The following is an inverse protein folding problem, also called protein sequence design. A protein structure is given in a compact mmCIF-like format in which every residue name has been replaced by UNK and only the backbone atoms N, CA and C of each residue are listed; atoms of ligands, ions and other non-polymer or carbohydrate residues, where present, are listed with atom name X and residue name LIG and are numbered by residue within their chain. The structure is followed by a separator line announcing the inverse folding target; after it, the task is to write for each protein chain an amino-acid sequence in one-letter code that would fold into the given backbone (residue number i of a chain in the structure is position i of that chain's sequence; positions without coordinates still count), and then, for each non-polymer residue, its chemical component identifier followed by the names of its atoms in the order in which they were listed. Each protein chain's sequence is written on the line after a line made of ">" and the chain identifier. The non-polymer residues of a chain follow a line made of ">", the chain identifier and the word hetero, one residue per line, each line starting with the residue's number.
data_IF_211316571809
#
_entry.id   IF_211316571809
#
_cell.length_a   1.000
_cell.length_b   1.000
_cell.length_c   1.000
_cell.angle_alpha   90.00
_cell.angle_beta   90.00
_cell.angle_gamma   90.00
#
_symmetry.space_group_name_H-M   'P 1'
#
loop_
_entity.id
_entity.type
_entity.pdbx_description
1 polymer ?
#
# COMPACT_ATOMS: atom_id res chain seq x y z
N UNK A 1 -22.11 -3.25 14.35
CA UNK A 1 -21.01 -2.28 14.03
C UNK A 1 -19.96 -3.35 14.32
N UNK A 2 -18.88 -4.18 13.91
CA UNK A 2 -18.12 -4.87 14.88
C UNK A 2 -16.80 -5.32 13.97
N UNK A 3 -15.50 -4.52 14.35
CA UNK A 3 -14.20 -4.88 14.00
C UNK A 3 -13.26 -4.18 14.54
N UNK A 4 -11.80 -3.94 14.51
CA UNK A 4 -10.89 -3.77 14.78
C UNK A 4 -10.11 -2.73 14.20
N UNK A 5 -9.89 -1.51 14.42
CA UNK A 5 -9.05 -0.36 13.88
C UNK A 5 -7.47 -0.88 14.37
N UNK A 6 -6.68 -0.64 13.40
CA UNK A 6 -5.28 -0.51 13.07
C UNK A 6 -4.47 0.65 12.80
N UNK A 7 -2.94 0.90 13.06
CA UNK A 7 -1.93 1.49 12.58
C UNK A 7 -1.05 1.16 12.98
N UNK A 8 0.48 1.21 12.14
CA UNK A 8 1.36 0.83 12.27
C UNK A 8 2.42 2.10 12.07
N UNK A 9 3.50 2.30 12.89
CA UNK A 9 4.40 2.58 13.01
C UNK A 9 5.50 1.66 12.32
N UNK A 10 6.54 2.38 11.66
CA UNK A 10 7.77 1.61 11.25
C UNK A 10 8.88 1.94 11.78
N UNK A 11 10.02 1.84 12.08
CA UNK A 11 11.44 2.19 12.29
C UNK A 11 11.65 3.32 11.55
N UNK A 12 11.86 2.54 10.01
CA UNK A 12 12.92 2.23 8.48
C UNK A 12 11.98 2.16 7.46
N UNK A 13 12.16 2.26 6.20
CA UNK A 13 11.28 2.51 4.89
C UNK A 13 11.00 0.71 5.04
N UNK A 14 11.14 0.19 5.60
CA UNK A 14 11.27 -1.40 5.62
C UNK A 14 9.93 -1.74 6.12
N UNK A 15 9.05 -2.38 5.36
CA UNK A 15 7.85 -3.08 6.10
C UNK A 15 7.65 -3.72 7.20
N UNK A 16 9.01 -4.64 6.80
CA UNK A 16 9.52 -5.91 8.06
C UNK A 16 9.86 -4.44 9.58
N UNK A 17 10.08 -3.58 9.52
CA UNK A 17 10.57 -2.74 10.37
C UNK A 17 9.65 -1.93 11.52
N UNK A 18 8.42 -2.67 11.91
CA UNK A 18 7.74 -2.27 12.43
C UNK A 18 8.10 -1.83 14.19
N UNK A 19 7.84 -1.09 14.60
CA UNK A 19 8.14 -0.67 15.68
C UNK A 19 6.88 -0.37 17.07
N UNK A 20 5.94 0.03 16.28
CA UNK A 20 4.73 0.02 17.49
C UNK A 20 3.44 -0.34 16.72
N UNK A 21 2.29 -0.62 16.65
CA UNK A 21 0.80 -0.65 16.67
C UNK A 21 -0.06 -0.33 17.42
N UNK A 22 -1.01 0.47 17.08
CA UNK A 22 -2.32 0.86 17.65
C UNK A 22 -3.05 -0.32 17.42
N UNK A 23 -4.41 -0.49 18.22
CA UNK A 23 -5.22 -1.66 17.95
C UNK A 23 -6.35 -1.03 19.12
N UNK A 24 -7.40 -0.99 18.65
CA UNK A 24 -8.80 -0.74 18.77
C UNK A 24 -9.54 -1.66 18.40
N UNK A 25 -10.22 -2.05 19.68
CA UNK A 25 -11.48 -3.21 19.34
C UNK A 25 -12.71 -2.64 19.44
N UNK A 26 -13.98 -2.74 18.16
CA UNK A 26 -14.86 -2.54 18.34
C UNK A 26 -16.48 -3.37 18.66
N UNK A 27 -16.96 -3.49 19.39
CA UNK A 27 -17.89 -3.83 19.45
C UNK A 27 -19.77 -3.48 19.76
N UNK A 28 -20.55 -3.53 18.67
CA UNK A 28 -21.62 -2.94 18.26
C UNK A 28 -21.82 -1.54 18.68
N UNK A 29 -20.65 -1.14 17.85
CA UNK A 29 -20.46 0.40 17.81
C UNK A 29 -19.17 1.19 18.82
N UNK A 30 -19.25 0.79 19.64
CA UNK A 30 -18.51 1.18 21.26
C UNK A 30 -17.25 0.74 20.97
N UNK A 31 -16.31 0.86 21.33
CA UNK A 31 -15.09 1.16 21.87
C UNK A 31 -14.86 0.25 22.75
N UNK A 32 -14.65 -1.25 22.16
CA UNK A 32 -14.63 -2.01 24.00
C UNK A 32 -12.58 -2.20 24.40
N UNK A 33 -12.21 -2.29 23.91
CA UNK A 33 -10.70 -2.46 24.26
C UNK A 33 -9.37 -1.64 23.78
N UNK A 34 -8.49 -0.70 23.90
CA UNK A 34 -7.40 -0.47 22.73
C UNK A 34 -6.02 -0.83 24.01
N UNK A 35 -5.00 -1.22 22.87
CA UNK A 35 -3.84 -1.12 23.44
C UNK A 35 -2.99 -0.63 22.26
N UNK A 36 -1.79 0.18 22.94
CA UNK A 36 -0.57 0.26 22.18
C UNK A 36 0.75 -0.58 22.24
N UNK A 37 1.26 -1.46 21.40
CA UNK A 37 2.38 -2.07 21.58
C UNK A 37 3.56 -1.87 20.60
N UNK A 38 4.24 -1.64 21.73
CA UNK A 38 5.81 -1.70 20.94
C UNK A 38 6.69 -2.69 20.05
N UNK A 39 7.39 -2.61 19.43
CA UNK A 39 8.29 -3.80 19.13
C UNK A 39 9.64 -3.71 18.63
N UNK A 40 10.87 -4.10 19.30
CA UNK A 40 12.31 -4.60 18.45
C UNK A 40 11.54 -4.42 17.13
N UNK A 41 12.16 -3.65 16.58
CA UNK A 41 11.91 -3.80 14.73
C UNK A 41 13.08 -4.73 14.38
N UNK A 42 12.53 -5.32 12.82
CA UNK A 42 14.21 -5.92 12.41
C UNK A 42 13.89 -5.08 11.06
N UNK A 43 14.80 -4.54 10.17
CA UNK A 43 16.10 -4.26 10.90
C UNK A 43 15.94 -3.15 11.60
N UNK A 44 17.03 -3.48 12.61
CA UNK A 44 17.16 -2.41 13.74
C UNK A 44 17.28 -1.33 13.49
N UNK A 45 17.06 -0.41 12.78
CA UNK A 45 17.96 1.11 12.84
C UNK A 45 16.64 2.07 12.35
N UNK A 46 16.72 3.31 12.83
CA UNK A 46 15.51 3.95 12.82
C UNK A 46 16.05 5.45 11.95
N UNK A 47 15.14 5.73 11.09
CA UNK A 47 14.71 6.85 9.77
C UNK A 47 13.72 7.26 10.06
N UNK A 48 12.59 7.05 10.55
CA UNK A 48 11.41 7.16 10.53
C UNK A 48 11.10 8.17 12.10
N UNK A 49 11.67 8.45 13.03
CA UNK A 49 11.33 8.75 14.33
C UNK A 49 11.05 10.69 14.38
N UNK A 50 10.97 11.03 13.12
CA UNK A 50 10.80 12.86 12.77
C UNK A 50 9.22 12.49 12.70
N UNK A 51 8.88 11.19 12.10
CA UNK A 51 7.33 11.16 11.68
C UNK A 51 6.58 10.58 13.77
N UNK A 52 7.11 9.84 14.05
CA UNK A 52 6.10 9.10 15.17
C UNK A 52 6.76 9.61 16.82
N UNK A 53 7.88 10.29 16.69
CA UNK A 53 8.79 10.15 17.99
C UNK A 53 9.50 9.18 18.33
N UNK A 54 9.40 7.81 17.91
CA UNK A 54 9.58 6.74 18.81
C UNK A 54 11.50 6.09 18.25
N UNK A 55 12.38 6.14 19.29
CA UNK A 55 13.54 6.03 19.12
C UNK A 55 13.56 4.67 19.09
N UNK A 56 14.79 4.41 19.15
CA UNK A 56 15.87 2.77 19.49
C UNK A 56 15.32 2.79 20.96
N UNK A 57 15.90 3.41 22.12
CA UNK A 57 15.65 3.55 23.31
C UNK A 57 14.73 2.69 23.69
N UNK A 58 13.38 3.75 22.96
CA UNK A 58 12.22 3.35 23.61
C UNK A 58 11.73 1.83 22.94
N UNK A 59 12.17 1.22 22.47
CA UNK A 59 11.99 -0.43 22.31
C UNK A 59 13.47 -1.34 22.09
N UNK A 60 14.10 -0.88 22.93
CA UNK A 60 15.65 -1.73 22.62
C UNK A 60 15.35 -2.72 23.47
N UNK A 61 14.70 -3.03 24.86
CA UNK A 61 14.05 -3.88 25.71
C UNK A 61 12.83 -4.53 25.43
N UNK A 62 12.19 -4.31 24.13
CA UNK A 62 10.94 -5.43 23.67
C UNK A 62 10.94 -6.15 23.09
N UNK A 63 9.95 -7.31 22.78
CA UNK A 63 10.32 -8.50 21.95
C UNK A 63 9.66 -7.80 20.80
N UNK A 64 10.66 -8.76 19.49
CA UNK A 64 9.79 -8.80 18.18
C UNK A 64 8.43 -8.77 17.87
N UNK A 65 7.69 -8.54 17.13
CA UNK A 65 5.99 -8.67 16.72
C UNK A 65 6.12 -10.40 16.71
N UNK A 66 6.83 -11.23 16.00
CA UNK A 66 6.89 -12.45 16.05
C UNK A 66 6.70 -13.57 17.21
N UNK A 67 7.72 -12.65 18.46
CA UNK A 67 7.31 -13.26 19.89
C UNK A 67 6.17 -12.70 20.18
N UNK A 68 5.78 -11.82 19.84
CA UNK A 68 4.45 -11.03 20.61
C UNK A 68 3.10 -11.29 19.68
N UNK A 69 3.27 -11.91 18.70
CA UNK A 69 2.42 -12.88 17.63
C UNK A 69 1.25 -13.61 18.72
N UNK A 70 1.97 -14.48 19.33
CA UNK A 70 0.37 -15.17 19.91
C UNK A 70 -0.13 -14.63 21.38
N UNK A 71 0.28 -13.46 21.21
CA UNK A 71 -0.50 -12.40 22.55
C UNK A 71 -1.58 -11.94 21.85
N UNK A 72 -1.22 -10.99 20.50
CA UNK A 72 -1.87 -10.66 19.97
C UNK A 72 -2.74 -10.85 18.78
N UNK A 73 -2.85 -12.32 18.32
CA UNK A 73 -3.89 -13.10 16.96
C UNK A 73 -4.87 -12.95 17.04
N UNK A 74 -5.16 -12.75 18.41
CA UNK A 74 -6.93 -12.76 18.51
C UNK A 74 -8.01 -11.47 17.86
N UNK A 75 -6.84 -10.51 17.75
CA UNK A 75 -7.58 -9.16 17.32
C UNK A 75 -7.75 -9.29 15.72
N UNK A 76 -7.14 -10.31 15.21
CA UNK A 76 -6.59 -10.53 13.91
C UNK A 76 -6.96 -11.79 13.33
N UNK A 77 -7.52 -12.79 13.76
CA UNK A 77 -8.00 -14.05 13.28
C UNK A 77 -9.14 -13.83 13.32
N UNK A 78 -9.81 -14.21 12.05
CA UNK A 78 -11.52 -14.04 11.90
C UNK A 78 -12.13 -12.97 12.22
N UNK A 79 -11.06 -12.02 11.93
CA UNK A 79 -11.83 -10.67 12.07
C UNK A 79 -11.99 -9.27 11.21
N UNK A 80 -12.42 -8.39 10.76
CA UNK A 80 -12.67 -7.21 10.07
C UNK A 80 -11.87 -6.18 10.55
N UNK A 81 -10.79 -6.27 9.88
CA UNK A 81 -10.11 -4.90 10.22
C UNK A 81 -10.05 -4.00 9.19
N UNK A 82 -9.86 -2.52 9.87
CA UNK A 82 -10.10 -1.24 9.19
C UNK A 82 -8.67 -0.75 9.49
N UNK A 83 -8.06 0.00 8.47
CA UNK A 83 -6.85 0.92 8.83
C UNK A 83 -7.25 2.25 7.96
N UNK A 84 -6.59 3.58 7.88
CA UNK A 84 -7.24 4.72 7.37
C UNK A 84 -6.58 4.22 5.76
N UNK A 85 -4.85 4.49 6.15
CA UNK A 85 -4.46 3.56 5.01
C UNK A 85 -3.63 2.46 4.81
N UNK A 86 -5.24 1.62 4.74
CA UNK A 86 -4.91 0.04 4.76
C UNK A 86 -4.00 -0.50 3.50
N UNK A 87 -3.82 -0.02 2.15
CA UNK A 87 -2.92 -0.66 1.91
C UNK A 87 -1.51 -0.51 2.43
N UNK A 88 -1.09 0.50 3.56
CA UNK A 88 0.26 0.60 4.15
C UNK A 88 0.54 -0.18 5.09
N UNK A 89 -0.67 -0.31 6.08
CA UNK A 89 -0.76 -0.69 7.38
C UNK A 89 -0.85 -2.74 6.96
N UNK A 90 -1.26 -3.18 5.91
CA UNK A 90 -2.07 -4.49 5.82
C UNK A 90 -0.33 -4.55 5.06
N UNK A 91 0.25 -3.66 4.36
CA UNK A 91 0.96 -4.35 3.64
C UNK A 91 2.24 -4.67 5.30
N UNK A 92 2.51 -3.73 6.04
CA UNK A 92 3.07 -4.01 7.57
C UNK A 92 3.16 -5.37 7.78
N UNK A 93 1.81 -5.50 8.05
CA UNK A 93 1.40 -7.04 8.78
C UNK A 93 1.62 -8.20 7.90
N UNK A 94 1.55 -8.07 6.56
CA UNK A 94 1.54 -9.28 5.66
C UNK A 94 3.45 -9.36 5.40
N UNK A 95 4.07 -8.42 5.72
CA UNK A 95 5.91 -8.71 5.79
C UNK A 95 6.28 -9.28 6.59
N UNK A 96 5.81 -8.61 7.80
CA UNK A 96 6.31 -9.06 9.16
C UNK A 96 5.77 -10.60 9.50
N UNK A 97 4.69 -11.27 8.66
CA UNK A 97 3.80 -12.43 9.33
C UNK A 97 4.41 -13.28 8.07
N UNK A 98 4.80 -12.77 6.75
CA UNK A 98 5.71 -13.99 5.84
C UNK A 98 7.50 -13.59 6.24
N UNK A 99 7.67 -13.03 6.44
CA UNK A 99 9.27 -13.13 6.73
C UNK A 99 9.15 -13.98 8.00
N UNK A 100 8.45 -13.72 8.94
CA UNK A 100 8.46 -14.52 10.30
C UNK A 100 8.56 -15.97 10.43
N UNK A 101 7.83 -16.59 9.07
CA UNK A 101 7.02 -17.65 8.74
C UNK A 101 5.54 -18.06 9.72
N UNK A 102 4.90 -16.92 10.27
CA UNK A 102 3.78 -16.96 10.35
C UNK A 102 2.37 -16.98 9.38
N UNK A 103 1.89 -18.17 9.27
CA UNK A 103 0.32 -17.92 8.13
C UNK A 103 -0.27 -16.80 8.39
N UNK A 104 -1.16 -16.38 7.49
CA UNK A 104 -1.64 -14.91 7.82
C UNK A 104 -2.82 -15.83 8.42
N UNK A 105 -3.63 -14.74 8.98
CA UNK A 105 -4.68 -14.90 9.70
C UNK A 105 -5.77 -14.62 9.08
N UNK A 106 -7.31 -15.16 8.87
CA UNK A 106 -8.04 -15.02 7.67
C UNK A 106 -9.08 -13.90 8.53
N UNK A 107 -8.25 -12.70 7.12
CA UNK A 107 -9.00 -11.47 8.20
C UNK A 107 -9.78 -10.68 6.29
N UNK A 108 -10.75 -10.20 7.06
CA UNK A 108 -11.26 -9.20 5.80
C UNK A 108 -11.18 -7.58 6.35
N UNK A 109 -10.74 -6.92 5.28
CA UNK A 109 -10.42 -5.49 5.68
C UNK A 109 -11.09 -4.62 5.00
N UNK A 110 -10.86 -3.53 5.38
CA UNK A 110 -11.66 -1.93 4.54
C UNK A 110 -10.63 -0.37 4.85
N UNK A 111 -10.64 0.21 4.01
CA UNK A 111 -9.69 1.24 4.04
C UNK A 111 -10.62 2.35 4.07
N UNK A 112 -10.46 3.52 5.43
CA UNK A 112 -11.77 4.19 5.57
C UNK A 112 -11.11 5.69 4.68
N UNK A 113 -10.05 5.40 4.56
CA UNK A 113 -9.23 6.73 3.54
C UNK A 113 -10.58 6.80 2.14
N UNK A 114 -10.26 5.51 1.32
CA UNK A 114 -11.00 4.86 0.39
C UNK A 114 -12.76 5.50 0.48
N UNK A 115 -12.78 4.67 1.69
CA UNK A 115 -14.25 5.13 2.05
C UNK A 115 -14.94 6.44 2.39
N UNK A 116 -14.32 7.10 2.89
CA UNK A 116 -14.70 8.70 3.21
C UNK A 116 -14.37 9.30 2.02
N UNK A 117 -13.63 8.92 0.87
CA UNK A 117 -13.72 9.64 -0.32
C UNK A 117 -14.85 9.34 -0.93
N UNK A 118 -15.88 8.23 -0.95
CA UNK A 118 -17.00 8.15 -1.42
C UNK A 118 -17.85 8.87 -0.90
N UNK A 119 -18.19 8.71 1.07
CA UNK A 119 -19.15 8.44 1.63
C UNK A 119 -19.26 10.43 2.08
N UNK A 120 -18.24 11.15 2.05
CA UNK A 120 -18.29 12.49 2.58
C UNK A 120 -17.87 12.66 1.25
N UNK A 121 -18.37 14.04 0.66
CA UNK A 121 -17.80 15.05 -0.59
C UNK A 121 -17.49 16.59 0.24
N UNK A 122 -16.94 16.98 -0.84
CA UNK A 122 -16.46 18.12 -0.61
C UNK A 122 -15.22 18.84 0.31
N UNK A 123 -14.25 17.98 0.66
CA UNK A 123 -13.13 18.16 1.69
C UNK A 123 -12.12 18.41 -0.03
N UNK A 124 -10.70 19.11 0.62
CA UNK A 124 -9.77 19.00 0.44
C UNK A 124 -9.09 18.22 -0.16
N UNK A 125 -8.58 17.30 1.41
CA UNK A 125 -8.79 15.63 0.92
C UNK A 125 -8.92 14.95 2.05
N UNK A 126 -8.98 13.84 1.89
CA UNK A 126 -9.24 12.53 2.96
C UNK A 126 -8.05 12.35 4.03
N UNK A 127 -7.51 12.55 4.42
CA UNK A 127 -6.05 12.92 5.14
C UNK A 127 -6.61 12.20 6.57
N UNK A 128 -6.10 11.52 7.36
CA UNK A 128 -6.75 11.56 8.96
C UNK A 128 -7.08 12.90 9.64
N UNK A 129 -6.04 13.32 9.59
CA UNK A 129 -5.72 15.16 10.07
C UNK A 129 -7.06 15.96 9.67
N UNK A 130 -7.18 15.71 8.37
CA UNK A 130 -8.31 16.38 7.43
C UNK A 130 -9.80 16.18 8.08
N UNK A 131 -10.13 14.44 8.31
CA UNK A 131 -11.45 14.36 8.47
C UNK A 131 -11.57 14.33 10.10
N UNK A 132 -10.63 14.03 10.70
CA UNK A 132 -10.71 14.34 12.22
C UNK A 132 -10.98 15.64 12.74
N UNK A 133 -10.25 16.50 12.14
CA UNK A 133 -10.66 18.08 12.11
C UNK A 133 -11.92 18.55 11.54
N UNK A 134 -12.50 17.80 10.89
CA UNK A 134 -13.72 17.66 10.35
C UNK A 134 -15.29 17.31 11.36
N UNK A 135 -14.60 16.00 11.86
CA UNK A 135 -15.44 15.91 12.92
C UNK A 135 -15.01 16.25 14.12
N UNK A 136 -13.96 17.09 14.55
CA UNK A 136 -13.76 17.10 16.15
C UNK A 136 -13.32 15.91 16.62
N UNK A 137 -12.87 15.48 16.05
CA UNK A 137 -11.87 14.05 16.82
C UNK A 137 -10.49 14.31 17.59
N UNK A 138 -10.26 14.11 18.32
CA UNK A 138 -9.19 14.27 19.30
C UNK A 138 -8.04 13.25 18.46
N UNK A 139 -7.01 13.80 17.94
CA UNK A 139 -6.06 13.47 17.20
C UNK A 139 -4.16 13.69 17.79
N UNK A 140 -4.25 13.06 18.71
CA UNK A 140 -2.21 13.30 18.39
C UNK A 140 -1.67 12.74 17.22
N UNK A 141 -1.31 13.13 16.57
CA UNK A 141 -0.97 13.03 15.15
C UNK A 141 0.41 12.26 15.17
N UNK A 142 0.39 10.81 14.65
CA UNK A 142 1.57 9.83 14.58
C UNK A 142 2.12 9.29 15.86
N UNK A 143 0.53 9.02 16.56
CA UNK A 143 0.81 8.32 17.25
C UNK A 143 0.08 7.11 17.48
N UNK A 144 0.76 5.62 16.62
CA UNK A 144 -0.08 4.51 16.52
C UNK A 144 -1.66 4.58 17.37
N UNK A 145 -2.07 4.05 18.34
CA UNK A 145 -3.30 4.31 19.57
C UNK A 145 -4.03 5.79 18.78
N UNK A 146 -3.46 6.82 18.63
CA UNK A 146 -4.55 8.00 18.40
C UNK A 146 -4.76 7.76 17.25
N UNK A 147 -3.78 7.97 16.49
CA UNK A 147 -4.41 7.07 14.91
C UNK A 147 -5.72 6.05 14.63
N UNK A 148 -5.37 5.18 15.06
CA UNK A 148 -6.43 3.87 15.62
C UNK A 148 -7.70 4.57 15.91
N UNK A 149 -7.70 5.44 17.20
CA UNK A 149 -9.25 5.75 17.92
C UNK A 149 -9.54 6.36 16.90
N UNK A 150 -9.07 7.49 16.12
CA UNK A 150 -9.67 8.32 15.40
C UNK A 150 -9.90 7.57 13.97
N UNK A 151 -9.38 6.32 13.56
CA UNK A 151 -9.44 5.40 12.43
C UNK A 151 -11.34 4.37 13.15
N UNK A 152 -11.11 4.49 14.04
CA UNK A 152 -12.39 3.55 14.66
C UNK A 152 -13.32 4.53 14.34
N UNK A 153 -12.89 5.43 15.38
CA UNK A 153 -14.52 6.54 15.33
C UNK A 153 -14.96 7.35 14.22
N UNK A 154 -14.19 6.88 13.14
CA UNK A 154 -14.65 7.29 11.69
C UNK A 154 -15.42 6.14 11.33
N UNK A 155 -14.66 5.19 11.65
CA UNK A 155 -15.57 3.91 10.98
C UNK A 155 -16.80 3.77 11.45
N UNK A 156 -16.74 4.20 12.31
CA UNK A 156 -18.04 4.57 13.08
C UNK A 156 -19.36 5.52 12.33
N UNK A 157 -18.65 6.72 12.46
CA UNK A 157 -19.43 7.70 12.00
C UNK A 157 -19.51 8.09 10.33
N UNK A 158 -18.98 6.90 9.62
CA UNK A 158 -19.36 6.53 8.20
C UNK A 158 -20.76 5.34 7.99
N UNK A 159 -20.59 5.02 9.05
CA UNK A 159 -21.79 3.78 9.21
C UNK A 159 -23.13 4.57 9.55
N UNK A 160 -23.04 5.72 10.16
CA UNK A 160 -23.94 6.50 10.58
C UNK A 160 -24.51 7.21 9.56
N UNK A 161 -23.44 8.10 8.79
CA UNK A 161 -23.82 8.38 7.65
C UNK A 161 -24.75 8.11 6.90
N UNK A 162 -24.55 6.67 6.66
CA UNK A 162 -25.44 6.09 5.66
C UNK A 162 -26.29 5.07 6.26
N UNK A 163 -26.42 5.32 7.31
CA UNK A 163 -27.72 4.60 8.04
C UNK A 163 -27.06 2.70 7.80
N UNK A 164 -25.88 2.46 7.86
CA UNK A 164 -25.42 0.94 7.75
C UNK A 164 -25.17 0.61 9.41
N UNK A 165 -25.19 -0.62 9.11
CA UNK A 165 -24.72 -1.34 10.26
C UNK A 165 -23.14 -1.90 10.37
N UNK A 166 -22.46 -2.55 8.80
CA UNK A 166 -21.63 -3.23 8.22
C UNK A 166 -20.45 -2.10 7.70
N UNK A 167 -19.40 -2.31 8.27
CA UNK A 167 -18.73 -1.54 6.73
C UNK A 167 -18.26 -2.35 5.66
N UNK A 168 -18.20 -3.59 5.50
CA UNK A 168 -18.24 -4.76 4.74
C UNK A 168 -19.28 -4.03 3.42
N UNK A 169 -20.86 -4.25 3.52
CA UNK A 169 -21.78 -3.58 2.72
C UNK A 169 -21.80 -2.30 2.48
N UNK A 170 -21.52 -1.47 3.35
CA UNK A 170 -21.05 -0.17 2.89
C UNK A 170 -19.95 -0.36 2.00
N UNK A 171 -19.13 -0.76 1.87
CA UNK A 171 -18.03 -0.41 1.43
C UNK A 171 -18.43 -1.20 -0.25
N UNK A 172 -19.30 -2.52 -0.05
CA UNK A 172 -19.53 -2.44 -1.53
C UNK A 172 -20.44 -1.80 -2.43
N UNK A 173 -21.55 -1.44 -1.78
CA UNK A 173 -22.45 -0.71 -2.09
C UNK A 173 -21.47 1.22 -2.62
N UNK A 174 -20.43 1.88 -1.90
CA UNK A 174 -19.68 2.51 -2.55
C UNK A 174 -18.52 1.80 -3.47
N UNK A 175 -19.15 0.85 -4.31
CA UNK A 175 -18.28 0.42 -5.38
C UNK A 175 -17.12 -0.37 -4.45
N UNK A 176 -16.63 -0.82 -4.31
CA UNK A 176 -15.37 -1.25 -3.45
C UNK A 176 -15.57 -3.25 -3.15
N UNK A 177 -14.48 -3.96 -3.72
CA UNK A 177 -14.02 -5.00 -3.25
C UNK A 177 -13.36 -4.82 -1.66
N UNK A 178 -13.76 -6.17 -1.07
CA UNK A 178 -13.61 -5.98 0.19
C UNK A 178 -11.79 -6.51 0.16
N UNK A 179 -10.78 -5.90 1.34
CA UNK A 179 -9.54 -6.58 0.91
C UNK A 179 -9.62 -8.01 1.84
N UNK A 180 -8.89 -9.17 1.73
CA UNK A 180 -8.51 -10.51 2.16
C UNK A 180 -6.93 -10.31 2.42
N UNK A 181 -6.94 -10.83 3.65
CA UNK A 181 -5.61 -11.93 4.27
C UNK A 181 -6.17 -13.70 4.68
N UNK A 182 -5.75 -14.43 3.89
CA UNK A 182 -5.85 -16.02 3.89
C UNK A 182 -4.66 -16.88 4.11
N UNK A 183 -4.97 -18.24 4.94
CA UNK A 183 -4.01 -19.10 4.87
C UNK A 183 -3.37 -19.27 3.47
N UNK A 184 -2.02 -19.88 3.07
CA UNK A 184 -1.35 -20.44 2.23
C UNK A 184 -0.84 -18.97 1.78
N UNK A 185 -0.50 -17.80 2.57
CA UNK A 185 -0.05 -16.60 2.44
C UNK A 185 -0.84 -16.09 0.99
N UNK A 186 -2.65 -15.82 0.94
CA UNK A 186 -3.13 -15.71 0.06
C UNK A 186 -3.67 -14.12 0.86
N UNK A 187 -3.68 -13.23 -0.29
CA UNK A 187 -3.97 -12.11 -0.45
C UNK A 187 -4.58 -11.27 -1.23
N UNK A 188 -5.79 -10.24 -1.16
CA UNK A 188 -6.58 -9.63 -2.15
C UNK A 188 -6.65 -8.20 -1.66
N UNK A 189 -6.45 -7.34 -2.30
CA UNK A 189 -6.00 -5.29 -1.73
C UNK A 189 -7.52 -5.62 -1.99
N UNK A 190 -8.04 -4.37 -0.40
CA UNK A 190 -9.21 -3.59 -0.65
C UNK A 190 -9.19 -2.79 -2.01
N UNK A 191 -10.04 -2.09 -2.94
CA UNK A 191 -9.69 -2.17 -4.51
C UNK A 191 -11.37 -1.45 -4.83
N UNK A 192 -11.09 -0.44 -5.51
CA UNK A 192 -12.21 -0.05 -6.31
C UNK A 192 -13.24 -1.77 -7.58
N UNK A 193 -14.00 -2.02 -7.61
CA UNK A 193 -14.81 -2.75 -8.49
C UNK A 193 -14.69 -2.51 -9.68
N UNK A 194 -14.03 -3.05 -10.44
CA UNK A 194 -14.05 -3.04 -12.25
C UNK A 194 -15.39 -2.75 -13.24
N UNK A 195 -15.77 -1.24 -13.48
CA UNK A 195 -17.31 -1.80 -13.94
C UNK A 195 -17.70 -2.59 -15.18
N UNK A 196 -18.49 -3.13 -15.34
CA UNK A 196 -18.64 -4.50 -16.47
C UNK A 196 -19.20 -3.73 -17.42
N UNK A 197 -19.43 -2.35 -18.07
CA UNK A 197 -19.55 -2.05 -18.59
C UNK A 197 -18.64 -1.76 -19.95
N UNK A 198 -17.86 -2.20 -21.03
CA UNK A 198 -18.33 -2.48 -22.11
C UNK A 198 -17.39 -4.44 -22.17
N UNK A 199 -18.83 -5.02 -22.01
CA UNK A 199 -18.41 -6.47 -23.30
C UNK A 199 -18.99 -5.88 -24.90
N UNK A 200 -17.60 -6.61 -25.27
CA UNK A 200 -17.72 -5.94 -26.62
C UNK A 200 -16.38 -5.22 -26.63
N UNK A 201 -15.20 -5.59 -26.19
CA UNK A 201 -14.12 -5.54 -28.07
C UNK A 201 -13.20 -6.54 -27.30
N UNK A 202 -12.50 -7.22 -27.92
CA UNK A 202 -11.63 -8.67 -27.39
C UNK A 202 -10.47 -8.39 -26.13
N UNK A 203 -10.07 -9.45 -25.76
CA UNK A 203 -9.46 -10.02 -25.02
C UNK A 203 -7.91 -8.90 -24.48
N UNK A 204 -7.91 -8.25 -23.56
CA UNK A 204 -6.35 -8.06 -22.53
C UNK A 204 -6.70 -8.52 -21.05
N UNK A 205 -5.91 -9.71 -21.20
CA UNK A 205 -6.12 -9.86 -19.18
C UNK A 205 -4.91 -8.91 -18.65
N UNK A 206 -5.92 -8.13 -17.53
CA UNK A 206 -4.92 -7.00 -16.94
C UNK A 206 -4.49 -7.89 -15.52
N UNK A 207 -3.37 -8.63 -15.90
CA UNK A 207 -2.96 -8.77 -14.31
C UNK A 207 -2.01 -7.46 -13.42
N UNK A 208 -2.62 -7.43 -11.96
CA UNK A 208 -1.98 -7.36 -10.59
C UNK A 208 -0.51 -6.60 -10.92
N UNK A 209 0.00 -5.61 -10.39
CA UNK A 209 1.64 -5.54 -10.20
C UNK A 209 1.60 -6.26 -8.18
N UNK A 210 1.59 -7.45 -8.31
CA UNK A 210 2.83 -7.99 -7.19
C UNK A 210 3.32 -9.02 -7.45
N UNK A 211 4.46 -9.04 -7.15
CA UNK A 211 5.87 -9.93 -7.53
C UNK A 211 6.77 -9.27 -9.23
N UNK A 212 7.63 -9.40 -9.04
CA UNK A 212 8.79 -9.06 -10.38
C UNK A 212 8.10 -10.34 -11.19
N UNK A 213 7.99 -10.06 -12.70
CA UNK A 213 7.47 -11.00 -13.48
C UNK A 213 9.08 -11.80 -13.72
N UNK A 214 9.94 -10.94 -13.93
CA UNK A 214 11.49 -11.83 -14.28
C UNK A 214 12.57 -11.09 -13.67
N UNK A 215 13.81 -11.37 -13.64
CA UNK A 215 15.06 -10.70 -13.40
C UNK A 215 15.85 -10.27 -14.85
N UNK A 216 14.78 -10.49 -16.03
CA UNK A 216 15.68 -9.99 -17.13
C UNK A 216 16.95 -8.44 -17.31
N UNK A 217 15.55 -7.76 -16.72
CA UNK A 217 16.47 -6.10 -16.42
C UNK A 217 17.16 -5.80 -15.27
N UNK A 218 17.03 -6.98 -14.45
CA UNK A 218 18.35 -6.98 -12.54
C UNK A 218 19.58 -6.44 -13.12
N UNK A 219 19.71 -5.35 -12.45
CA UNK A 219 20.65 -4.02 -12.27
C UNK A 219 20.70 -3.20 -13.62
N UNK A 220 19.27 -3.43 -14.79
CA UNK A 220 19.54 -2.45 -15.85
C UNK A 220 19.34 -0.83 -15.39
N UNK A 221 19.42 -0.15 -15.82
CA UNK A 221 18.93 1.53 -16.00
C UNK A 221 18.24 1.63 -17.12
N UNK A 222 16.85 1.82 -17.14
CA UNK A 222 16.28 2.56 -18.45
C UNK A 222 15.53 3.76 -18.30
N UNK A 223 15.63 3.98 -19.61
CA UNK A 223 15.29 5.99 -20.06
C UNK A 223 14.13 5.49 -20.69
N UNK A 224 12.43 6.62 -20.52
CA UNK A 224 11.76 6.62 -21.30
C UNK A 224 11.73 7.48 -22.41
N UNK A 225 11.22 7.65 -23.42
CA UNK A 225 11.37 9.19 -23.97
C UNK A 225 10.30 8.79 -25.55
N UNK A 226 10.03 9.85 -25.66
CA UNK A 226 8.90 10.41 -26.78
C UNK A 226 7.30 9.97 -26.34
N UNK A 227 6.57 9.61 -27.68
CA UNK A 227 5.07 9.54 -27.34
C UNK A 227 4.96 8.16 -28.05
N UNK A 228 4.11 7.41 -27.28
CA UNK A 228 3.88 5.85 -26.95
C UNK A 228 2.56 5.55 -27.83
N UNK A 229 2.77 4.14 -28.84
CA UNK A 229 1.11 3.86 -29.48
C UNK A 229 0.62 2.65 -29.09
N UNK A 230 1.50 1.96 -28.46
CA UNK A 230 1.13 1.21 -28.19
C UNK A 230 1.28 0.96 -26.89
N UNK A 231 1.97 0.99 -26.26
CA UNK A 231 2.07 1.27 -24.28
C UNK A 231 1.89 2.79 -23.63
N UNK A 232 1.60 3.06 -22.93
CA UNK A 232 1.13 4.19 -22.07
C UNK A 232 3.27 4.16 -21.43
N UNK A 233 3.49 5.54 -21.24
CA UNK A 233 4.70 5.71 -20.14
C UNK A 233 4.39 5.23 -18.88
N UNK A 234 3.40 4.72 -18.15
CA UNK A 234 3.21 4.17 -17.06
C UNK A 234 3.32 2.77 -16.90
N UNK A 235 2.78 2.15 -18.40
CA UNK A 235 2.19 0.96 -18.53
C UNK A 235 4.25 0.49 -19.04
N UNK A 236 5.57 0.96 -19.69
CA UNK A 236 6.32 0.47 -19.94
C UNK A 236 6.84 1.15 -18.78
N UNK A 237 6.76 1.66 -17.44
CA UNK A 237 7.41 1.99 -16.37
C UNK A 237 7.31 1.16 -15.80
N UNK A 238 5.83 0.33 -15.27
CA UNK A 238 5.51 -0.69 -14.43
C UNK A 238 6.28 -2.09 -15.07
N UNK A 239 6.24 -2.49 -16.60
CA UNK A 239 6.85 -3.52 -17.06
C UNK A 239 8.55 -3.43 -16.59
N UNK A 240 9.13 -2.21 -17.05
CA UNK A 240 10.88 -2.45 -16.52
C UNK A 240 10.81 -2.61 -14.97
N UNK A 241 10.03 -2.23 -14.05
CA UNK A 241 10.23 -2.59 -12.73
C UNK A 241 9.72 -3.61 -12.05
N UNK A 242 8.65 -4.49 -13.26
CA UNK A 242 8.33 -6.19 -13.00
C UNK A 242 9.35 -6.56 -13.56
N UNK A 243 10.12 -6.06 -14.58
CA UNK A 243 11.39 -7.69 -14.86
C UNK A 243 12.97 -7.49 -14.07
N UNK A 244 12.65 -6.25 -13.11
CA UNK A 244 13.71 -6.41 -12.34
C UNK A 244 14.58 -4.46 -12.41
N UNK A 245 14.01 -4.15 -13.80
CA UNK A 245 14.91 -2.81 -14.06
C UNK A 245 14.77 -1.37 -13.49
N UNK A 246 15.16 -0.82 -13.67
CA UNK A 246 14.87 0.90 -12.91
C UNK A 246 14.97 1.80 -14.00
N UNK A 247 13.71 2.20 -13.84
CA UNK A 247 13.24 3.61 -15.15
C UNK A 247 14.07 4.86 -14.22
N UNK A 248 14.88 5.46 -14.83
CA UNK A 248 15.47 6.50 -14.81
C UNK A 248 15.31 8.05 -15.84
N UNK A 249 15.43 9.36 -15.37
CA UNK A 249 14.64 10.34 -16.11
C UNK A 249 15.75 11.11 -16.78
N UNK A 250 16.94 10.26 -16.73
CA UNK A 250 17.93 11.16 -18.16
C UNK A 250 18.94 10.09 -18.22
N UNK A 251 19.54 10.35 -19.62
CA UNK A 251 20.66 9.30 -20.18
C UNK A 251 22.01 9.43 -19.27
N UNK A 252 23.23 8.45 -18.89
CA UNK A 252 23.90 9.21 -18.50
C UNK A 252 25.19 7.68 -18.96
N UNK A 253 26.50 7.38 -18.31
CA UNK A 253 27.18 6.69 -19.13
C UNK A 253 26.54 5.30 -18.28
N UNK A 254 25.59 5.36 -17.19
CA UNK A 254 25.24 4.23 -16.40
C UNK A 254 24.27 3.76 -17.30
N UNK A 255 23.26 4.54 -18.02
CA UNK A 255 22.20 4.05 -18.54
C UNK A 255 22.52 2.64 -19.66
N UNK A 256 21.58 1.57 -19.65
CA UNK A 256 21.67 0.96 -20.34
C UNK A 256 21.04 0.45 -21.74
N UNK A 257 19.81 1.26 -21.84
CA UNK A 257 19.32 1.85 -22.97
C UNK A 257 17.94 2.64 -22.58
N UNK A 258 17.47 2.95 -24.15
CA UNK A 258 16.39 4.03 -24.35
C UNK A 258 15.35 2.97 -24.76
N UNK A 259 13.94 3.71 -24.32
CA UNK A 259 13.04 3.01 -24.90
C UNK A 259 12.48 4.37 -25.88
N UNK A 260 12.18 4.57 -27.04
CA UNK A 260 12.11 5.72 -27.86
C UNK A 260 10.78 5.17 -28.51
N UNK A 261 9.62 6.19 -28.17
CA UNK A 261 8.63 6.56 -29.06
C UNK A 261 9.09 7.49 -29.87
N UNK A 262 7.65 8.06 -31.10
CA UNK A 262 7.54 8.80 -31.90
C UNK A 262 7.65 10.01 -31.25
N UNK A 263 8.18 11.17 -31.81
CA UNK A 263 8.88 12.38 -31.01
C UNK A 263 10.32 12.39 -29.45
N UNK A 264 10.70 11.45 -30.06
CA UNK A 264 11.88 11.26 -28.86
C UNK A 264 12.42 12.41 -28.75
N UNK A 265 12.65 13.22 -27.50
CA UNK A 265 13.31 14.63 -27.54
C UNK A 265 14.65 14.60 -28.31
N UNK A 266 15.01 15.56 -28.76
CA UNK A 266 16.23 15.92 -29.81
C UNK A 266 17.40 15.90 -28.99
N UNK A 267 16.97 16.25 -27.73
CA UNK A 267 18.49 16.41 -26.64
C UNK A 267 18.72 15.12 -25.93
N UNK A 268 17.70 14.16 -26.07
CA UNK A 268 17.49 12.84 -25.17
C UNK A 268 18.23 11.88 -26.47
N UNK A 269 17.83 11.92 -28.07
CA UNK A 269 18.22 11.49 -28.88
C UNK A 269 20.04 11.49 -29.04
N UNK A 270 20.62 12.76 -28.84
CA UNK A 270 21.62 13.11 -29.35
C UNK A 270 22.86 12.64 -28.23
N UNK A 271 22.17 12.78 -26.94
CA UNK A 271 22.67 12.12 -25.82
C UNK A 271 23.19 10.60 -26.02
N UNK A 272 22.14 9.74 -25.78
CA UNK A 272 22.17 8.42 -25.78
C UNK A 272 23.42 7.74 -27.63
N UNK A 273 23.67 8.35 -28.59
CA UNK A 273 24.22 8.49 -29.76
C UNK A 273 25.63 8.37 -29.30
N UNK A 274 25.41 9.75 -28.72
CA UNK A 274 27.07 10.35 -28.00
C UNK A 274 27.62 9.61 -26.81
N UNK A 275 26.49 8.81 -26.16
CA UNK A 275 27.31 7.75 -25.15
C UNK A 275 27.25 6.26 -25.38
N UNK A 276 26.84 6.33 -26.82
CA UNK A 276 26.63 4.62 -27.11
C UNK A 276 25.49 3.57 -26.24
N UNK A 277 24.58 4.51 -26.25
CA UNK A 277 23.48 4.06 -25.36
C UNK A 277 22.53 3.52 -26.54
N UNK A 278 22.11 1.97 -26.15
CA UNK A 278 20.85 1.31 -27.82
C UNK A 278 19.80 1.75 -27.10
N UNK A 279 19.01 2.33 -28.48
CA UNK A 279 17.80 3.10 -28.09
C UNK A 279 16.77 1.97 -28.91
N UNK A 280 15.90 1.76 -28.08
CA UNK A 280 14.83 0.48 -28.56
C UNK A 280 13.88 0.94 -28.84
N UNK A 281 13.15 0.50 -29.46
CA UNK A 281 11.40 0.73 -30.28
C UNK A 281 10.53 -0.04 -28.97
N UNK A 282 8.97 0.23 -29.05
CA UNK A 282 8.03 -0.74 -28.48
C UNK A 282 8.63 -2.01 -28.72
N UNK A 283 8.51 -2.42 -29.31
CA UNK A 283 8.81 -3.76 -29.86
C UNK A 283 9.77 -4.70 -29.68
N UNK A 284 10.99 -3.75 -29.96
CA UNK A 284 12.25 -4.78 -29.30
C UNK A 284 12.47 -4.58 -28.34
N UNK A 285 11.46 -3.52 -27.35
CA UNK A 285 11.58 -3.80 -25.82
C UNK A 285 11.08 -4.91 -24.89
N UNK A 286 9.68 -5.06 -26.09
CA UNK A 286 8.89 -6.40 -25.60
C UNK A 286 9.56 -7.76 -26.11
N UNK A 287 10.48 -8.00 -26.92
CA UNK A 287 11.06 -8.31 -27.45
C UNK A 287 11.84 -9.04 -26.31
N UNK A 288 12.38 -8.23 -25.64
CA UNK A 288 14.02 -8.45 -24.89
C UNK A 288 13.48 -8.89 -23.40
N UNK A 289 12.14 -8.63 -22.73
CA UNK A 289 11.32 -9.03 -21.46
C UNK A 289 10.63 -10.25 -21.80
N UNK A 290 10.48 -10.06 -22.98
CA UNK A 290 9.29 -12.05 -23.06
C UNK A 290 10.28 -12.90 -23.19
#
# INVERSE_FOLDING_TARGET
>A
MNFVAIDFETANEKRTSACSIGIVEVKNGEIINTEHIFFKPFPNYFTNTWIHGITENDVENELSFSEKWNRIKHYFEDRLIIAHNASFDLSVLRYILYESGIEYPKIKYVCTYRLSEQVILNLPNYKLSTLAKHFNFELKHHEALSDSIVCAQLGIKLLNIKNKSCLIELSEEAGFEIGKLKTDFKYSPFSKKKNRRTLYDNNKNYNIPQSLISYKLDGKSVVISGVFTQFSRKNLKDMIEKHGGRNVGSISKKTTFVIAGVNMGPSKKQKAEELGVPILTEEEFINKIS
#
